data_IF_658275473931
#
_entry.id   IF_658275473931
#
_cell.length_a   1.000
_cell.length_b   1.000
_cell.length_c   1.000
_cell.angle_alpha   90.00
_cell.angle_beta   90.00
_cell.angle_gamma   90.00
#
_symmetry.space_group_name_H-M   'P 1'
#
loop_
_entity.id
_entity.type
_entity.pdbx_description
1 polymer ?
#
# COMPACT_ATOMS: atom_id res chain seq x y z
N UNK A 1 -7.29 -5.29 -28.38
CA UNK A 1 -7.25 -3.88 -28.29
C UNK A 1 -7.38 -3.28 -26.72
N UNK A 2 -6.03 -2.55 -26.57
CA UNK A 2 -6.54 -2.24 -24.55
C UNK A 2 -7.12 -0.60 -24.91
N UNK A 3 -7.84 -0.80 -23.70
CA UNK A 3 -7.87 0.57 -23.60
C UNK A 3 -8.08 1.09 -22.83
N UNK A 4 -6.56 0.85 -21.89
CA UNK A 4 -5.36 1.73 -21.02
C UNK A 4 -4.83 2.41 -21.88
N UNK A 5 -4.29 3.66 -21.69
CA UNK A 5 -3.29 4.74 -22.41
C UNK A 5 -2.26 4.33 -22.23
N UNK A 6 -1.47 4.37 -23.57
CA UNK A 6 -0.44 3.78 -23.76
C UNK A 6 1.02 4.60 -23.42
N UNK A 7 0.78 5.06 -21.95
CA UNK A 7 1.60 6.23 -21.48
C UNK A 7 2.93 5.03 -21.15
N UNK A 8 2.74 3.72 -20.87
CA UNK A 8 4.15 3.56 -20.60
C UNK A 8 3.65 1.97 -21.33
N UNK A 9 5.44 1.90 -21.78
CA UNK A 9 5.63 -0.09 -22.85
C UNK A 9 5.52 -0.50 -21.78
N UNK A 10 4.88 -1.74 -22.00
CA UNK A 10 4.71 -2.86 -21.13
C UNK A 10 5.95 -3.88 -21.49
N UNK A 11 6.79 -3.94 -20.82
CA UNK A 11 8.11 -4.65 -21.58
C UNK A 11 7.57 -6.46 -20.31
N UNK A 12 7.00 -6.88 -19.85
CA UNK A 12 6.23 -7.87 -19.46
C UNK A 12 4.90 -7.80 -19.95
N UNK A 13 4.19 -9.04 -20.90
CA UNK A 13 3.04 -8.94 -21.30
C UNK A 13 2.10 -9.87 -20.36
N UNK A 14 2.97 -10.45 -19.67
CA UNK A 14 2.61 -11.74 -18.73
C UNK A 14 1.27 -11.12 -17.82
N UNK A 15 0.16 -11.77 -17.42
CA UNK A 15 -1.02 -11.87 -16.62
C UNK A 15 -0.78 -12.30 -15.02
N UNK A 16 -0.29 -11.58 -14.41
CA UNK A 16 -0.27 -11.15 -12.62
C UNK A 16 -1.12 -11.54 -11.98
N UNK A 17 -1.65 -13.09 -11.79
CA UNK A 17 -3.00 -12.98 -10.85
C UNK A 17 -2.88 -13.16 -9.09
N UNK A 18 -1.53 -13.49 -8.76
CA UNK A 18 -1.14 -13.73 -7.35
C UNK A 18 0.77 -13.17 -7.15
N UNK A 19 0.99 -13.59 -6.04
CA UNK A 19 2.12 -12.46 -5.18
C UNK A 19 2.40 -12.90 -3.75
N UNK A 20 3.54 -13.18 -3.56
CA UNK A 20 3.80 -14.00 -2.09
C UNK A 20 5.10 -13.30 -1.73
N UNK A 21 5.51 -12.93 -0.98
CA UNK A 21 6.68 -12.11 -0.63
C UNK A 21 7.18 -11.20 -1.73
N UNK A 22 8.73 -11.94 -1.93
CA UNK A 22 9.30 -11.15 -3.16
C UNK A 22 9.25 -11.86 -4.75
N UNK A 23 7.69 -12.55 -5.00
CA UNK A 23 7.66 -13.36 -6.15
C UNK A 23 6.20 -13.29 -6.34
N UNK A 24 6.01 -13.07 -7.77
CA UNK A 24 4.58 -12.95 -8.77
C UNK A 24 4.25 -13.94 -9.37
N UNK A 25 3.00 -14.22 -9.84
CA UNK A 25 2.68 -15.58 -9.72
C UNK A 25 1.53 -15.26 -11.36
N UNK A 26 1.21 -15.96 -12.70
CA UNK A 26 0.88 -15.84 -13.72
C UNK A 26 0.02 -16.79 -13.32
N UNK A 27 -1.12 -16.47 -14.69
CA UNK A 27 -2.24 -17.47 -14.70
C UNK A 27 -2.08 -18.65 -15.20
N UNK A 28 -1.02 -18.71 -15.99
CA UNK A 28 -0.01 -19.89 -15.94
C UNK A 28 0.68 -20.92 -15.08
N UNK A 29 0.71 -20.09 -13.75
CA UNK A 29 1.67 -20.81 -12.71
C UNK A 29 2.77 -20.44 -13.15
N UNK A 30 3.61 -19.30 -13.47
CA UNK A 30 4.96 -19.29 -13.87
C UNK A 30 5.14 -18.49 -12.79
N UNK A 31 6.19 -18.55 -12.08
CA UNK A 31 6.85 -17.81 -10.86
C UNK A 31 8.10 -16.68 -11.62
N UNK A 32 7.97 -15.40 -10.63
CA UNK A 32 8.72 -14.30 -11.64
C UNK A 32 9.39 -13.49 -9.65
N UNK A 33 10.20 -13.15 -9.66
CA UNK A 33 11.02 -12.87 -8.91
C UNK A 33 10.78 -11.34 -8.75
N UNK A 34 10.44 -10.42 -8.32
CA UNK A 34 9.71 -9.26 -8.43
C UNK A 34 10.74 -8.38 -8.05
N UNK A 35 11.67 -7.28 -9.04
CA UNK A 35 12.67 -6.94 -8.47
C UNK A 35 12.36 -5.12 -8.74
N UNK A 36 10.78 -5.02 -8.86
CA UNK A 36 10.17 -3.77 -9.53
C UNK A 36 9.49 -2.95 -8.07
N UNK A 37 8.80 -4.23 -7.69
CA UNK A 37 8.01 -4.17 -6.36
C UNK A 37 7.25 -3.04 -6.53
N UNK A 38 6.45 -2.37 -7.58
CA UNK A 38 5.70 -1.40 -7.60
C UNK A 38 6.56 -0.06 -7.47
N UNK A 39 7.43 0.06 -8.07
CA UNK A 39 8.62 1.05 -7.77
C UNK A 39 9.16 1.14 -6.39
N UNK A 40 9.61 0.18 -5.80
CA UNK A 40 9.86 -0.17 -4.48
C UNK A 40 9.12 0.44 -3.30
N UNK A 41 7.52 -0.22 -3.81
CA UNK A 41 6.85 0.34 -2.71
C UNK A 41 6.08 -0.66 -1.73
N UNK A 42 6.28 -2.10 -2.50
CA UNK A 42 6.16 -3.17 -1.69
C UNK A 42 7.44 -3.73 -0.55
N UNK A 43 7.74 -2.75 0.26
CA UNK A 43 8.82 -3.27 1.37
C UNK A 43 8.93 -4.53 1.63
N UNK A 44 7.46 -4.50 2.29
CA UNK A 44 7.22 -6.00 3.02
C UNK A 44 6.79 -7.16 2.05
N UNK A 45 6.67 -6.69 1.15
CA UNK A 45 6.21 -8.15 -0.19
C UNK A 45 4.97 -8.18 -0.42
N UNK A 46 4.82 -8.97 -1.70
CA UNK A 46 3.43 -9.27 -1.49
C UNK A 46 2.93 -10.38 -0.89
N UNK A 47 1.49 -9.74 -0.20
CA UNK A 47 0.42 -10.74 0.94
C UNK A 47 1.04 -10.63 1.83
N UNK A 48 1.74 -9.59 2.95
CA UNK A 48 2.26 -10.06 3.76
C UNK A 48 0.69 -10.44 4.41
N UNK A 49 1.24 -11.47 4.98
CA UNK A 49 -0.40 -11.51 6.27
C UNK A 49 -0.40 -10.55 7.43
N UNK A 50 -0.12 -10.34 7.96
CA UNK A 50 0.13 -9.23 9.12
C UNK A 50 -0.89 -8.08 8.12
N UNK A 51 -0.61 -7.50 7.14
CA UNK A 51 -1.08 -6.35 6.76
C UNK A 51 -2.60 -6.94 6.35
N UNK A 52 -2.44 -7.87 5.27
CA UNK A 52 -4.09 -8.80 4.96
C UNK A 52 -4.85 -8.31 6.12
N UNK A 53 -4.35 -9.44 7.22
CA UNK A 53 -5.01 -9.38 8.09
C UNK A 53 -5.72 -8.00 8.61
N UNK A 54 -4.86 -6.89 9.20
CA UNK A 54 -5.56 -5.87 9.63
C UNK A 54 -6.40 -5.24 8.62
N UNK A 55 -6.17 -5.52 6.75
CA UNK A 55 -6.95 -4.92 6.42
C UNK A 55 -8.58 -5.39 6.33
N UNK A 56 -8.53 -7.03 6.31
CA UNK A 56 -9.55 -7.71 6.67
C UNK A 56 -10.26 -7.27 7.40
N UNK A 57 -9.96 -6.94 9.21
CA UNK A 57 -10.28 -6.60 10.12
C UNK A 57 -10.65 -5.14 10.17
N UNK A 58 -9.92 -4.34 8.72
CA UNK A 58 -10.71 -2.95 8.82
C UNK A 58 -11.76 -2.43 7.84
N UNK A 59 -11.96 -3.72 7.04
CA UNK A 59 -12.75 -3.28 5.86
C UNK A 59 -14.30 -3.43 6.56
N UNK A 60 -14.24 -4.43 7.95
CA UNK A 60 -15.83 -4.47 8.71
C UNK A 60 -16.15 -2.87 8.85
N UNK A 61 -15.21 -2.22 9.11
CA UNK A 61 -14.98 -0.78 10.08
C UNK A 61 -15.12 0.60 9.45
N UNK A 62 -15.88 1.87 9.31
CA UNK A 62 -15.67 3.12 8.65
C UNK A 62 -14.54 3.22 7.64
N UNK A 63 -15.18 3.35 6.50
CA UNK A 63 -13.42 3.67 5.43
C UNK A 63 -12.96 4.91 5.77
N UNK A 64 -13.96 6.24 5.89
CA UNK A 64 -13.36 7.35 5.62
C UNK A 64 -14.29 8.19 6.87
N UNK A 65 -13.66 8.65 7.82
CA UNK A 65 -14.31 9.76 8.63
C UNK A 65 -13.58 10.63 8.71
N UNK A 66 -14.92 12.12 8.51
CA UNK A 66 -14.23 13.82 8.41
C UNK A 66 -13.24 13.88 9.84
N UNK A 67 -12.51 14.65 9.33
CA UNK A 67 -11.60 15.25 10.06
C UNK A 67 -12.20 16.04 11.57
N UNK A 68 -14.02 16.43 11.03
CA UNK A 68 -14.29 16.46 12.19
C UNK A 68 -14.56 15.50 14.13
N UNK A 69 -14.43 14.63 13.30
CA UNK A 69 -14.51 13.03 14.45
C UNK A 69 -12.80 12.70 14.84
N UNK A 70 -13.14 12.39 16.29
CA UNK A 70 -11.53 11.41 16.27
C UNK A 70 -11.64 10.29 16.06
N UNK A 71 -10.39 10.08 15.46
CA UNK A 71 -10.33 9.24 14.90
C UNK A 71 -9.25 8.21 15.10
N UNK A 72 -9.17 7.58 16.34
CA UNK A 72 -8.56 6.30 17.93
C UNK A 72 -7.27 5.92 16.76
N UNK A 73 -7.44 5.67 15.68
CA UNK A 73 -5.92 4.81 14.87
C UNK A 73 -4.97 5.84 14.38
N UNK A 74 -5.84 7.09 14.36
CA UNK A 74 -4.65 8.37 13.91
C UNK A 74 -3.93 8.79 14.60
N UNK A 75 -4.62 8.66 16.09
CA UNK A 75 -3.64 9.47 17.08
C UNK A 75 -2.86 8.33 17.82
N UNK A 76 -3.05 7.42 17.57
CA UNK A 76 -2.53 6.25 17.58
C UNK A 76 -1.31 6.07 17.20
N UNK A 77 -0.58 6.48 15.55
CA UNK A 77 -0.35 6.52 14.83
C UNK A 77 0.93 7.37 15.06
N UNK A 78 -0.27 8.68 15.12
CA UNK A 78 0.54 9.61 15.19
C UNK A 78 1.83 10.23 16.83
N UNK A 79 1.11 9.79 17.65
CA UNK A 79 1.96 9.12 19.37
C UNK A 79 3.08 8.37 18.46
N UNK A 80 2.71 7.69 18.22
CA UNK A 80 3.80 6.73 17.98
C UNK A 80 5.23 7.15 17.03
N UNK A 81 4.75 7.71 15.49
CA UNK A 81 5.41 8.77 15.12
C UNK A 81 6.36 10.14 15.69
N UNK A 82 5.19 10.52 16.72
CA UNK A 82 6.21 11.66 17.53
C UNK A 82 7.03 10.97 18.67
N UNK A 83 6.56 10.02 19.09
CA UNK A 83 7.82 9.48 20.02
C UNK A 83 8.94 8.57 19.45
N UNK A 84 8.91 8.57 17.95
CA UNK A 84 10.18 8.11 17.34
C UNK A 84 10.81 9.24 17.04
N UNK A 85 10.15 10.60 16.04
CA UNK A 85 10.78 11.27 15.56
C UNK A 85 11.15 12.36 16.13
N UNK A 86 10.69 12.91 17.72
CA UNK A 86 10.56 13.57 18.49
C UNK A 86 10.04 15.07 17.69
N UNK A 87 9.46 14.89 17.09
CA UNK A 87 8.11 15.88 16.55
C UNK A 87 7.23 15.78 17.96
N UNK A 88 6.31 17.18 17.66
CA UNK A 88 5.31 17.14 18.86
C UNK A 88 4.32 17.23 18.17
N UNK A 89 4.08 16.83 16.72
CA UNK A 89 3.04 16.51 16.44
C UNK A 89 3.39 16.42 15.03
N UNK A 90 1.82 15.53 14.34
CA UNK A 90 1.44 14.91 12.93
C UNK A 90 0.56 15.44 12.51
N UNK A 91 0.60 15.62 10.93
CA UNK A 91 -0.12 16.13 9.84
C UNK A 91 -0.31 15.05 8.71
N UNK A 92 -1.70 14.16 8.70
CA UNK A 92 -1.82 13.66 7.47
C UNK A 92 -2.62 14.56 6.47
N UNK A 93 -1.28 13.80 5.11
CA UNK A 93 -2.79 14.56 3.68
C UNK A 93 -2.13 13.32 2.87
N UNK A 94 -2.74 13.41 1.67
CA UNK A 94 -3.27 12.38 0.49
C UNK A 94 -1.84 12.14 -0.30
N UNK A 95 -0.99 13.29 -0.33
CA UNK A 95 0.04 13.19 -1.29
C UNK A 95 1.42 13.95 -0.97
N UNK A 96 2.39 14.11 -0.88
CA UNK A 96 3.94 14.58 -0.65
C UNK A 96 3.42 16.13 -1.14
N UNK A 97 2.93 16.45 -1.81
CA UNK A 97 2.59 17.93 -2.20
C UNK A 97 1.61 18.66 -1.45
N UNK A 98 0.81 18.01 -0.78
CA UNK A 98 -0.30 18.37 0.63
C UNK A 98 0.62 18.65 1.73
N UNK A 99 1.59 17.68 1.94
CA UNK A 99 1.97 18.06 3.12
C UNK A 99 3.59 18.33 2.98
N UNK A 100 4.16 19.26 1.77
CA UNK A 100 5.27 20.24 2.26
C UNK A 100 4.85 21.66 2.12
#
# INVERSE_FOLDING_TARGET
>A
MSYVLGTYARSVKENFTKGKGSYLYTDKGEKYLDFVQGIAVNALGHNHEYLVNVMKNQSEKPWHLSNLFLIQEQEKFAKRLCEFTKFDSVGFQNSGAEAT
#
